data_IF_449439096751
#
_entry.id   IF_449439096751
#
_cell.length_a   1.000
_cell.length_b   1.000
_cell.length_c   1.000
_cell.angle_alpha   90.00
_cell.angle_beta   90.00
_cell.angle_gamma   90.00
#
_symmetry.space_group_name_H-M   'P 1'
#
loop_
_entity.id
_entity.type
_entity.pdbx_description
1 polymer ?
#
# COMPACT_ATOMS: atom_id res chain seq x y z
N UNK A 1 -4.52 3.24 11.01
CA UNK A 1 -3.83 3.59 10.47
C UNK A 1 -2.18 3.12 10.39
N UNK A 2 -1.90 2.98 11.47
CA UNK A 2 -0.70 2.30 12.09
C UNK A 2 -0.24 1.18 11.34
N UNK A 3 -1.51 0.04 11.30
CA UNK A 3 -0.89 -1.18 11.40
C UNK A 3 -0.89 -1.75 9.70
N UNK A 4 -1.08 -0.93 8.85
CA UNK A 4 -1.04 -1.00 7.15
C UNK A 4 0.03 -0.23 7.10
N UNK A 5 0.45 0.75 7.61
CA UNK A 5 1.69 1.06 6.83
C UNK A 5 2.57 0.51 7.37
N UNK A 6 2.50 -0.45 8.77
CA UNK A 6 3.83 -1.36 8.91
C UNK A 6 3.57 -2.52 8.22
N UNK A 7 2.46 -3.47 7.90
CA UNK A 7 2.46 -3.69 6.80
C UNK A 7 3.51 -3.87 5.93
N UNK A 8 3.77 -2.88 5.66
CA UNK A 8 3.89 -2.13 3.75
C UNK A 8 5.31 -2.26 4.23
N UNK A 9 5.83 -1.41 5.34
CA UNK A 9 7.39 -1.59 5.71
C UNK A 9 7.88 -3.32 5.85
N UNK A 10 7.53 -3.88 6.45
CA UNK A 10 7.74 -5.62 6.27
C UNK A 10 7.76 -6.25 5.55
N UNK A 11 6.78 -6.12 4.12
CA UNK A 11 6.38 -6.87 2.99
C UNK A 11 7.60 -5.99 2.06
N UNK A 12 7.69 -4.81 2.11
CA UNK A 12 9.30 -4.24 1.31
C UNK A 12 10.72 -4.65 1.63
N UNK A 13 10.45 -5.03 2.87
CA UNK A 13 11.42 -5.42 3.83
C UNK A 13 12.03 -6.83 3.20
N UNK A 14 11.07 -7.76 3.53
CA UNK A 14 11.16 -9.05 2.52
C UNK A 14 11.50 -9.01 1.30
N UNK A 15 10.84 -8.12 0.81
CA UNK A 15 11.37 -7.62 -0.91
C UNK A 15 12.61 -7.89 -0.85
N UNK A 16 13.62 -6.77 -0.45
CA UNK A 16 14.88 -6.77 0.03
C UNK A 16 15.82 -8.05 0.59
N UNK A 17 15.30 -8.66 1.28
CA UNK A 17 15.63 -9.49 2.23
C UNK A 17 15.74 -10.67 0.91
N UNK A 18 14.99 -11.12 0.23
CA UNK A 18 15.02 -11.88 -0.42
C UNK A 18 15.41 -12.01 -2.14
N UNK A 19 15.92 -10.85 -2.21
CA UNK A 19 16.50 -10.31 -3.59
C UNK A 19 15.80 -10.57 -4.76
N UNK A 20 14.08 -10.29 -4.61
CA UNK A 20 13.40 -10.59 -5.44
C UNK A 20 12.71 -9.16 -6.37
N UNK A 21 13.52 -9.03 -7.19
CA UNK A 21 13.01 -8.33 -8.16
C UNK A 21 12.20 -8.32 -9.33
N UNK A 22 11.37 -7.60 -8.69
CA UNK A 22 9.90 -7.48 -9.65
C UNK A 22 9.54 -5.97 -9.64
N UNK A 23 9.52 -5.74 -10.97
CA UNK A 23 8.91 -4.37 -11.57
C UNK A 23 7.30 -4.42 -10.93
N UNK A 24 6.86 -5.35 -10.98
CA UNK A 24 5.50 -5.13 -10.37
C UNK A 24 5.49 -4.70 -9.05
N UNK A 25 6.36 -5.38 -8.30
CA UNK A 25 6.43 -4.63 -6.83
C UNK A 25 6.50 -3.18 -6.45
N UNK A 26 7.46 -3.09 -7.46
CA UNK A 26 8.13 -1.23 -7.60
C UNK A 26 6.95 -0.16 -7.91
N UNK A 27 5.99 -0.84 -8.40
CA UNK A 27 4.99 -0.02 -9.41
C UNK A 27 3.82 -0.15 -8.08
N UNK A 28 3.35 -1.20 -7.83
CA UNK A 28 2.59 -0.98 -6.41
C UNK A 28 2.88 -0.37 -5.19
N UNK A 29 4.35 -0.45 -5.42
CA UNK A 29 5.09 0.24 -3.79
C UNK A 29 4.81 1.82 -3.68
N UNK A 30 5.29 1.92 -5.14
CA UNK A 30 4.93 3.44 -5.56
C UNK A 30 3.05 3.90 -5.88
N UNK A 31 2.37 2.87 -6.10
CA UNK A 31 1.20 3.57 -6.26
C UNK A 31 0.67 3.31 -4.66
N UNK A 32 1.04 2.60 -3.20
CA UNK A 32 0.78 2.86 -2.53
C UNK A 32 1.12 4.24 -1.49
N UNK A 33 2.20 4.51 -1.72
CA UNK A 33 3.04 6.04 -1.47
C UNK A 33 2.17 6.81 -1.85
N UNK A 34 1.61 7.03 -3.26
CA UNK A 34 0.80 7.98 -3.67
C UNK A 34 -0.62 8.50 -2.99
N UNK A 35 -1.08 6.59 -2.63
CA UNK A 35 -2.53 6.57 -1.94
C UNK A 35 -2.28 6.61 -0.88
N UNK A 36 -1.23 6.94 -0.07
CA UNK A 36 -1.32 7.62 1.09
C UNK A 36 -1.08 9.36 1.82
N UNK A 37 -0.48 9.53 0.11
CA UNK A 37 -0.76 10.83 0.09
C UNK A 37 -2.12 11.93 -0.12
N UNK A 38 -2.99 11.20 -0.71
CA UNK A 38 -4.23 11.22 -0.99
C UNK A 38 -5.19 10.88 0.14
N UNK A 39 -4.78 10.07 0.85
CA UNK A 39 -5.57 9.73 2.52
C UNK A 39 -5.49 11.30 3.50
N UNK A 40 -4.00 11.71 3.20
CA UNK A 40 -3.63 12.78 3.95
C UNK A 40 -4.36 14.29 3.81
N UNK A 41 -4.32 13.96 2.05
CA UNK A 41 -5.03 15.44 1.33
C UNK A 41 -6.37 15.56 1.86
N UNK A 42 -7.16 14.14 1.81
CA UNK A 42 -8.80 13.96 1.99
C UNK A 42 -9.11 14.28 3.56
N UNK A 43 -8.19 13.39 4.37
CA UNK A 43 -8.03 13.93 5.54
C UNK A 43 -8.37 15.40 6.34
N UNK A 44 -7.22 16.31 5.58
CA UNK A 44 -6.84 17.48 5.99
C UNK A 44 -7.79 18.54 4.84
N UNK A 45 -8.29 17.92 3.86
CA UNK A 45 -9.46 18.86 2.79
C UNK A 45 -10.95 18.74 2.65
N UNK A 46 -11.34 17.79 3.20
CA UNK A 46 -12.95 17.35 2.90
C UNK A 46 -13.51 16.57 3.99
N UNK A 47 -14.85 17.38 4.65
CA UNK A 47 -15.66 17.23 5.79
C UNK A 47 -16.75 15.87 5.29
N UNK A 48 -16.43 15.29 4.23
CA UNK A 48 -17.66 14.02 3.91
C UNK A 48 -17.56 12.99 3.80
N UNK A 49 -17.87 12.41 5.06
CA UNK A 49 -17.96 11.32 5.03
C UNK A 49 -17.78 10.01 4.10
N UNK A 50 -18.30 9.73 3.31
CA UNK A 50 -18.17 8.93 2.32
C UNK A 50 -16.69 8.42 1.69
N UNK A 51 -16.48 9.48 1.22
CA UNK A 51 -14.67 9.94 0.82
C UNK A 51 -13.62 8.92 1.30
N UNK A 52 -14.06 9.37 2.97
CA UNK A 52 -12.95 9.01 4.14
C UNK A 52 -13.23 7.17 3.79
N UNK A 53 -13.54 6.91 3.54
CA UNK A 53 -13.83 5.46 3.77
C UNK A 53 -13.48 4.80 2.57
N UNK A 54 -13.48 5.50 0.99
CA UNK A 54 -13.17 4.78 0.16
C UNK A 54 -11.56 4.59 -0.21
N UNK A 55 -11.16 6.10 0.36
CA UNK A 55 -9.57 6.40 0.37
C UNK A 55 -8.78 5.38 1.77
N UNK A 56 -9.62 5.08 2.31
CA UNK A 56 -9.00 4.06 3.46
C UNK A 56 -9.53 2.57 3.22
N UNK A 57 -10.27 2.40 2.10
CA UNK A 57 -10.49 0.83 1.12
C UNK A 57 -9.02 0.92 0.29
N UNK A 58 -8.64 2.08 -0.61
CA UNK A 58 -7.96 1.72 -1.71
C UNK A 58 -6.34 1.50 -0.66
N UNK A 59 -5.89 2.11 0.44
CA UNK A 59 -4.91 1.93 0.92
C UNK A 59 -5.00 0.17 1.04
N UNK A 60 -5.95 -0.18 1.59
CA UNK A 60 -5.99 -1.23 2.02
C UNK A 60 -6.22 -2.77 1.03
N UNK A 61 -6.70 -2.21 -0.36
CA UNK A 61 -6.90 -2.79 -1.43
C UNK A 61 -5.08 -2.69 -2.05
N UNK A 62 -4.41 -1.57 -2.13
CA UNK A 62 -3.28 -1.32 -2.31
C UNK A 62 -2.27 -2.25 -1.84
N UNK A 63 -2.26 -2.61 -0.33
CA UNK A 63 -1.35 -3.44 0.91
C UNK A 63 -1.76 -4.82 0.52
N UNK A 64 -2.83 -5.46 0.17
CA UNK A 64 -2.95 -6.56 -0.25
C UNK A 64 -2.21 -6.98 -1.63
N UNK A 65 -2.65 -5.85 -2.47
CA UNK A 65 -2.01 -6.53 -3.92
C UNK A 65 -0.35 -6.52 -3.35
N UNK A 66 0.71 -6.14 -3.02
CA UNK A 66 1.72 -6.01 -2.25
C UNK A 66 2.23 -7.42 -2.08
N UNK A 67 1.48 -8.05 -0.53
CA UNK A 67 1.07 -9.00 -0.29
C UNK A 67 1.16 -10.31 -1.50
N UNK A 68 0.20 -10.36 -2.07
CA UNK A 68 -0.43 -11.24 -3.26
C UNK A 68 0.56 -11.18 -3.99
N UNK A 69 1.54 -9.91 -4.79
CA UNK A 69 2.62 -9.85 -5.30
C UNK A 69 3.98 -10.59 -4.85
N UNK A 70 3.83 -10.84 -3.26
CA UNK A 70 5.02 -11.23 -2.89
C UNK A 70 4.77 -12.36 -3.20
N UNK A 71 3.63 -13.49 -2.56
CA UNK A 71 3.23 -14.75 -2.37
C UNK A 71 3.36 -15.22 -4.09
N UNK A 72 3.16 -14.70 -4.71
CA UNK A 72 3.48 -14.78 -6.45
C UNK A 72 4.93 -15.36 -6.74
N UNK A 73 5.21 -14.19 -6.63
CA UNK A 73 7.23 -14.58 -6.81
C UNK A 73 7.81 -15.64 -5.78
N UNK A 74 7.32 -15.84 -4.83
CA UNK A 74 7.44 -16.63 -4.10
C UNK A 74 7.44 -18.17 -4.51
N UNK A 75 6.42 -18.46 -4.92
CA UNK A 75 5.38 -19.97 -5.83
C UNK A 75 6.38 -19.56 -7.08
#
# INVERSE_FOLDING_TARGET
>A
MFEISVFYYVVCTLYIFLEVESTLALVSAWLFVVSRIFQAVVHITYNKAPYRMLVFAISILCELFLWVGFIVSLS
#
